data_IF_456464398678
#
_entry.id   IF_456464398678
#
_cell.length_a   1.000
_cell.length_b   1.000
_cell.length_c   1.000
_cell.angle_alpha   90.00
_cell.angle_beta   90.00
_cell.angle_gamma   90.00
#
_symmetry.space_group_name_H-M   'P 1'
#
loop_
_entity.id
_entity.type
_entity.pdbx_description
1 polymer ?
#
# COMPACT_ATOMS: atom_id res chain seq x y z
N UNK A 1 -14.49 39.96 -72.75
CA UNK A 1 -14.22 41.71 -72.24
C UNK A 1 -15.30 41.18 -70.48
N UNK A 2 -14.87 41.59 -69.39
CA UNK A 2 -14.98 41.51 -68.33
C UNK A 2 -14.92 40.29 -67.50
N UNK A 3 -13.37 40.51 -66.85
CA UNK A 3 -13.14 40.34 -64.82
C UNK A 3 -14.45 40.81 -64.66
N UNK A 4 -14.26 39.52 -63.44
CA UNK A 4 -14.34 39.65 -61.76
C UNK A 4 -13.79 38.82 -61.30
N UNK A 5 -12.57 39.47 -60.44
CA UNK A 5 -11.62 39.21 -59.65
C UNK A 5 -12.00 39.40 -58.48
N UNK A 6 -12.56 38.66 -57.78
CA UNK A 6 -13.01 38.53 -56.51
C UNK A 6 -12.03 38.04 -55.63
N UNK A 7 -11.33 39.33 -55.12
CA UNK A 7 -10.49 39.55 -54.04
C UNK A 7 -11.06 39.30 -52.55
N UNK A 8 -10.74 38.08 -51.88
CA UNK A 8 -11.48 37.89 -50.87
C UNK A 8 -9.83 36.95 -49.86
N UNK A 9 -8.99 37.93 -49.94
CA UNK A 9 -7.73 37.39 -48.97
C UNK A 9 -7.45 38.93 -47.89
N UNK A 10 -9.02 38.26 -46.62
CA UNK A 10 -8.30 39.17 -45.75
C UNK A 10 -8.66 39.06 -43.84
N UNK A 11 -9.95 37.90 -44.28
CA UNK A 11 -10.65 37.49 -43.07
C UNK A 11 -10.03 36.02 -42.43
N UNK A 12 -9.22 35.33 -43.20
CA UNK A 12 -8.68 34.24 -42.45
C UNK A 12 -7.35 34.47 -41.43
N UNK A 13 -6.40 34.96 -42.00
CA UNK A 13 -5.39 35.31 -40.96
C UNK A 13 -6.03 36.05 -39.92
N UNK A 14 -6.74 36.71 -39.38
CA UNK A 14 -6.93 37.48 -37.84
C UNK A 14 -8.07 36.06 -37.16
N UNK A 15 -8.67 35.31 -37.85
CA UNK A 15 -9.15 34.03 -37.21
C UNK A 15 -8.57 32.87 -37.02
N UNK A 16 -7.08 33.13 -37.16
CA UNK A 16 -6.49 32.38 -36.37
C UNK A 16 -5.20 32.90 -36.33
N UNK A 17 -5.00 33.62 -35.59
CA UNK A 17 -4.39 34.52 -35.12
C UNK A 17 -5.14 34.64 -33.39
N UNK A 18 -6.62 34.79 -33.91
CA UNK A 18 -7.73 34.96 -32.97
C UNK A 18 -8.17 33.51 -32.03
N UNK A 19 -7.98 32.50 -32.86
CA UNK A 19 -7.71 30.98 -32.58
C UNK A 19 -6.51 30.60 -31.51
N UNK A 20 -5.27 30.88 -32.14
CA UNK A 20 -3.76 30.75 -31.61
C UNK A 20 -3.61 31.98 -29.76
N UNK A 21 -4.00 32.91 -30.25
CA UNK A 21 -4.31 33.51 -29.05
C UNK A 21 -4.83 32.91 -28.00
N UNK A 22 -6.29 32.84 -28.14
CA UNK A 22 -7.25 31.86 -27.32
C UNK A 22 -6.54 30.65 -26.71
N UNK A 23 -5.92 29.70 -27.63
CA UNK A 23 -4.97 28.43 -27.35
C UNK A 23 -3.95 28.93 -26.32
N UNK A 24 -3.24 29.65 -26.69
CA UNK A 24 -2.56 30.23 -25.68
C UNK A 24 -3.12 30.86 -24.57
N UNK A 25 -4.08 31.56 -24.48
CA UNK A 25 -4.40 32.02 -23.05
C UNK A 25 -4.66 30.87 -22.32
N UNK A 26 -5.75 29.64 -22.86
CA UNK A 26 -6.20 28.71 -22.04
C UNK A 26 -5.07 27.78 -21.66
N UNK A 27 -4.13 27.58 -22.87
CA UNK A 27 -2.69 26.98 -22.44
C UNK A 27 -1.57 28.05 -20.77
N UNK A 28 -2.11 28.62 -21.05
CA UNK A 28 -1.37 29.83 -19.51
C UNK A 28 -2.43 30.01 -18.73
N UNK A 29 -3.39 29.68 -18.68
CA UNK A 29 -4.47 29.37 -17.56
C UNK A 29 -4.48 27.96 -16.75
N UNK A 30 -4.24 27.11 -17.55
CA UNK A 30 -4.09 25.63 -17.53
C UNK A 30 -2.29 25.44 -16.35
N UNK A 31 -1.40 25.99 -17.49
CA UNK A 31 -0.38 25.87 -16.66
C UNK A 31 -0.53 26.80 -15.55
N UNK A 32 -1.31 28.34 -14.94
CA UNK A 32 -1.27 29.00 -13.90
C UNK A 32 -2.06 28.16 -12.64
N UNK A 33 -3.16 27.27 -13.11
CA UNK A 33 -3.61 26.37 -12.23
C UNK A 33 -2.47 25.44 -11.86
N UNK A 34 -1.76 24.91 -12.78
CA UNK A 34 -0.97 23.91 -12.75
C UNK A 34 0.29 23.93 -11.60
N UNK A 35 0.85 25.73 -11.93
CA UNK A 35 1.35 26.37 -10.77
C UNK A 35 1.04 26.45 -9.56
N UNK A 36 -0.20 26.95 -9.47
CA UNK A 36 -1.10 27.62 -8.49
C UNK A 36 -1.33 25.82 -7.64
N UNK A 37 -1.33 24.78 -7.98
CA UNK A 37 -1.97 23.84 -7.80
C UNK A 37 0.01 22.80 -6.92
N UNK A 38 0.98 23.25 -7.84
CA UNK A 38 1.70 22.43 -7.37
C UNK A 38 2.88 23.37 -6.59
N UNK A 39 2.26 24.98 -6.03
CA UNK A 39 2.67 25.92 -5.09
C UNK A 39 2.46 25.38 -3.58
N UNK A 40 1.04 24.86 -3.57
CA UNK A 40 0.62 24.22 -2.71
C UNK A 40 1.61 23.33 -1.61
N UNK A 41 2.74 22.70 -2.49
CA UNK A 41 3.58 21.90 -1.83
C UNK A 41 4.58 22.13 -1.27
N UNK A 42 4.75 23.47 -1.31
CA UNK A 42 5.90 24.40 -0.58
C UNK A 42 5.80 24.97 0.69
N UNK A 43 6.25 24.57 2.10
CA UNK A 43 6.57 24.35 3.17
C UNK A 43 5.76 25.96 3.85
N UNK A 44 5.34 25.50 4.67
CA UNK A 44 4.42 26.88 5.39
C UNK A 44 5.68 27.50 6.20
N UNK A 45 6.06 28.43 5.58
CA UNK A 45 6.73 29.90 6.65
C UNK A 45 5.41 29.87 7.28
N UNK A 46 5.81 30.07 8.63
CA UNK A 46 4.47 30.45 9.87
C UNK A 46 3.39 31.68 9.48
N UNK A 47 2.45 31.00 9.27
CA UNK A 47 1.25 31.65 9.28
C UNK A 47 0.35 31.42 10.04
N UNK A 48 -0.26 31.68 11.09
CA UNK A 48 -0.89 31.90 12.28
C UNK A 48 -2.60 31.39 11.46
N UNK A 49 -2.70 30.34 10.99
CA UNK A 49 -4.27 30.02 10.46
C UNK A 49 -4.09 28.89 11.31
N UNK A 50 -5.21 28.87 12.21
CA UNK A 50 -5.90 27.19 13.21
C UNK A 50 -7.05 26.86 12.50
N UNK A 51 -6.50 26.52 11.28
CA UNK A 51 -7.11 24.87 11.27
C UNK A 51 -6.56 23.83 11.86
N UNK A 52 -7.72 22.81 12.59
CA UNK A 52 -7.16 21.93 13.22
C UNK A 52 -6.49 20.86 12.75
N UNK A 53 -4.71 20.74 12.84
CA UNK A 53 -4.06 19.68 12.31
C UNK A 53 -4.86 18.32 12.57
N UNK A 54 -5.50 17.66 11.45
CA UNK A 54 -6.06 16.54 11.26
C UNK A 54 -5.01 15.31 12.04
N UNK A 55 -5.48 14.73 13.13
CA UNK A 55 -4.53 13.79 14.06
C UNK A 55 -4.04 12.45 12.85
N UNK A 56 -3.17 11.93 12.77
CA UNK A 56 -2.27 10.81 12.44
C UNK A 56 -3.54 9.61 12.25
N UNK A 57 -4.22 9.52 13.74
CA UNK A 57 -5.17 8.56 13.96
C UNK A 57 -6.88 8.75 12.75
N UNK A 58 -7.32 10.13 12.59
CA UNK A 58 -8.32 10.38 11.69
C UNK A 58 -7.62 10.80 10.49
N UNK A 59 -6.40 10.92 9.71
CA UNK A 59 -5.87 10.77 8.64
C UNK A 59 -5.99 8.70 8.11
N UNK A 60 -5.49 8.44 8.90
CA UNK A 60 -5.47 6.88 9.20
C UNK A 60 -6.86 6.32 8.63
N UNK A 61 -7.99 6.61 9.20
CA UNK A 61 -9.13 6.69 9.30
C UNK A 61 -9.89 6.95 7.86
N UNK A 62 -9.59 7.93 7.37
CA UNK A 62 -10.21 8.42 6.14
C UNK A 62 -9.46 7.37 5.21
N UNK A 63 -8.69 7.07 5.37
CA UNK A 63 -7.40 6.09 4.29
C UNK A 63 -8.19 5.01 4.19
N UNK A 64 -9.06 4.58 5.42
CA UNK A 64 -9.80 3.26 5.52
C UNK A 64 -10.38 3.24 5.52
N UNK A 65 -11.78 3.88 4.94
CA UNK A 65 -12.98 4.09 4.64
C UNK A 65 -13.16 4.59 2.79
N UNK A 66 -11.73 4.92 2.70
CA UNK A 66 -11.76 4.82 0.98
C UNK A 66 -11.17 3.32 0.88
N UNK A 67 -10.50 2.73 1.76
CA UNK A 67 -9.73 1.49 1.42
C UNK A 67 -11.60 0.64 1.24
N UNK A 68 -12.21 0.43 2.37
CA UNK A 68 -13.46 -0.11 2.40
C UNK A 68 -14.51 -0.06 1.68
N UNK A 69 -14.82 0.83 0.52
CA UNK A 69 -14.95 1.04 -0.91
C UNK A 69 -14.57 0.73 -2.00
N UNK A 70 -13.51 0.26 -2.13
CA UNK A 70 -12.40 -0.22 -3.22
C UNK A 70 -13.23 -1.40 -3.70
N UNK A 71 -13.64 -2.18 -3.15
CA UNK A 71 -14.34 -3.49 -3.59
C UNK A 71 -15.71 -3.32 -4.48
N UNK A 72 -16.78 -2.00 -3.49
CA UNK A 72 -17.61 -1.41 -4.08
C UNK A 72 -17.63 -1.02 -5.37
N UNK A 73 -16.50 0.36 -5.49
CA UNK A 73 -15.81 1.09 -7.03
C UNK A 73 -15.73 0.71 -7.65
N UNK A 74 -14.73 -0.79 -7.17
CA UNK A 74 -14.00 -0.83 -8.75
C UNK A 74 -14.24 -2.18 -8.88
N UNK A 75 -15.11 -3.33 -7.78
CA UNK A 75 -15.69 -5.07 -8.29
C UNK A 75 -14.29 -5.70 -8.17
N UNK A 76 -14.82 -7.19 -7.96
CA UNK A 76 -13.50 -8.20 -7.99
C UNK A 76 -12.60 -8.30 -8.81
N UNK A 77 -12.01 -6.95 -9.21
CA UNK A 77 -11.18 -7.52 -10.29
C UNK A 77 -10.04 -8.32 -10.23
N UNK A 78 -9.71 -9.01 -8.97
CA UNK A 78 -8.78 -10.26 -9.18
C UNK A 78 -9.42 -11.22 -9.47
N UNK A 79 -10.63 -11.31 -9.77
CA UNK A 79 -11.81 -12.46 -10.46
C UNK A 79 -10.93 -12.72 -12.06
N UNK A 80 -11.06 -11.17 -12.47
CA UNK A 80 -10.40 -11.42 -14.29
C UNK A 80 -8.74 -10.99 -14.42
N UNK A 81 -8.85 -11.98 -13.67
CA UNK A 81 -6.78 -12.16 -13.17
C UNK A 81 -6.00 -11.16 -13.52
N UNK A 82 -6.63 -9.82 -12.39
CA UNK A 82 -6.66 -8.29 -11.97
C UNK A 82 -4.42 -8.18 -11.78
N UNK A 83 -4.35 -7.27 -11.35
CA UNK A 83 -2.77 -6.67 -11.26
C UNK A 83 -3.11 -6.80 -9.71
N UNK A 84 -1.32 -6.80 -9.08
CA UNK A 84 -1.40 -6.58 -7.81
C UNK A 84 -1.55 -4.94 -7.50
N UNK A 85 -1.31 -4.55 -6.44
CA UNK A 85 -0.97 -2.79 -6.22
C UNK A 85 0.54 -2.74 -6.07
N UNK A 86 1.07 -3.88 -6.44
CA UNK A 86 2.95 -3.10 -7.14
C UNK A 86 3.25 -3.75 -8.07
N UNK A 87 2.04 -3.53 -9.45
CA UNK A 87 2.09 -3.58 -10.89
C UNK A 87 2.15 -5.54 -10.90
N UNK A 88 2.61 -6.32 -10.25
CA UNK A 88 2.67 -7.52 -10.59
C UNK A 88 1.24 -8.16 -10.99
N UNK A 89 1.41 -8.86 -12.29
CA UNK A 89 -0.26 -10.10 -12.51
C UNK A 89 -0.14 -11.03 -11.17
N UNK A 90 -1.52 -11.41 -10.77
CA UNK A 90 -1.72 -12.32 -10.29
C UNK A 90 -1.18 -13.59 -10.65
N UNK A 91 -1.00 -13.91 -11.73
CA UNK A 91 -0.54 -15.35 -12.67
C UNK A 91 1.24 -15.09 -12.37
N UNK A 92 1.81 -14.00 -12.41
CA UNK A 92 3.29 -14.02 -11.68
C UNK A 92 3.44 -14.25 -10.54
N UNK A 93 3.08 -14.36 -9.49
CA UNK A 93 2.42 -14.54 -7.93
C UNK A 93 2.32 -15.61 -8.01
N UNK A 94 1.28 -16.51 -8.61
CA UNK A 94 0.58 -18.16 -7.94
C UNK A 94 0.41 -19.45 -9.68
N UNK A 95 0.99 -19.83 -8.97
CA UNK A 95 0.55 -21.07 -9.72
C UNK A 95 -0.18 -21.85 -9.58
N UNK A 96 -1.01 -23.25 -10.44
CA UNK A 96 -2.07 -23.91 -9.76
C UNK A 96 -1.03 -25.27 -9.77
N UNK A 97 -0.73 -25.80 -8.80
CA UNK A 97 0.04 -27.00 -9.29
C UNK A 97 -1.00 -28.51 -8.22
N UNK A 98 -1.02 -29.06 -8.44
CA UNK A 98 -2.12 -30.69 -7.87
C UNK A 98 -3.35 -29.84 -7.57
N UNK A 99 -3.85 -29.18 -8.44
CA UNK A 99 -5.17 -28.27 -7.93
C UNK A 99 -4.71 -27.50 -6.81
N UNK A 100 -3.42 -26.81 -6.51
CA UNK A 100 -3.76 -26.19 -5.19
C UNK A 100 -2.44 -25.06 -5.51
N UNK A 101 -3.20 -24.14 -4.71
CA UNK A 101 -1.98 -22.37 -5.20
C UNK A 101 -0.82 -22.85 -4.77
N UNK A 102 0.16 -22.49 -5.54
CA UNK A 102 1.83 -22.31 -4.79
C UNK A 102 2.17 -20.47 -5.64
N UNK A 103 3.05 -20.25 -4.42
CA UNK A 103 3.54 -19.08 -4.49
C UNK A 103 4.72 -19.35 -5.80
N UNK A 104 4.94 -18.26 -6.86
CA UNK A 104 5.66 -17.91 -7.87
C UNK A 104 7.28 -17.33 -6.91
N UNK A 105 8.45 -18.09 -6.53
CA UNK A 105 9.22 -17.46 -6.26
C UNK A 105 10.25 -17.14 -7.63
N UNK A 106 10.06 -16.08 -7.59
CA UNK A 106 11.22 -15.47 -8.43
C UNK A 106 12.08 -14.64 -8.12
N UNK A 107 13.28 -14.87 -8.38
CA UNK A 107 14.65 -14.00 -7.66
C UNK A 107 14.60 -12.45 -7.89
N UNK A 108 14.82 -11.72 -7.01
CA UNK A 108 15.41 -10.64 -6.79
C UNK A 108 16.32 -10.29 -7.14
N UNK A 109 16.92 -9.40 -7.84
CA UNK A 109 18.19 -9.05 -8.23
C UNK A 109 18.54 -7.55 -8.55
N UNK A 110 18.79 -6.41 -7.63
CA UNK A 110 19.27 -6.65 -6.63
C UNK A 110 18.59 -7.30 -5.76
N UNK A 111 18.35 -7.45 -4.04
CA UNK A 111 17.35 -8.02 -3.24
C UNK A 111 16.37 -6.90 -3.16
N UNK A 112 15.65 -7.09 -2.42
CA UNK A 112 14.64 -6.04 -1.73
C UNK A 112 14.77 -6.06 -0.52
N UNK A 113 15.11 -4.85 0.08
CA UNK A 113 15.67 -4.21 1.55
C UNK A 113 14.39 -3.42 1.95
N UNK A 114 13.77 -4.01 2.73
CA UNK A 114 12.10 -3.41 4.01
C UNK A 114 12.57 -3.62 5.33
N UNK A 115 12.18 -2.57 5.56
CA UNK A 115 11.94 -2.14 7.15
C UNK A 115 10.47 -2.47 7.71
N UNK A 116 10.01 -3.47 8.40
CA UNK A 116 8.61 -3.70 8.84
C UNK A 116 8.59 -3.57 10.31
N UNK A 117 7.15 -3.31 10.71
CA UNK A 117 6.90 -3.81 12.00
C UNK A 117 6.47 -5.30 11.89
N UNK A 118 7.10 -5.75 13.41
CA UNK A 118 6.86 -7.43 13.35
C UNK A 118 5.38 -7.82 14.08
N UNK A 119 4.62 -8.55 13.69
CA UNK A 119 3.07 -9.16 14.60
C UNK A 119 3.77 -10.82 15.04
N UNK A 120 3.84 -10.14 16.79
CA UNK A 120 4.28 -11.88 17.12
C UNK A 120 2.93 -12.95 17.16
N UNK A 121 3.58 -14.04 16.84
CA UNK A 121 2.68 -14.93 16.80
C UNK A 121 1.68 -15.42 17.99
N UNK A 122 1.75 -14.69 19.20
CA UNK A 122 0.76 -14.63 19.88
C UNK A 122 -0.39 -13.80 19.67
N UNK A 123 -0.38 -13.05 18.79
CA UNK A 123 -1.27 -12.03 18.32
C UNK A 123 -1.74 -13.02 16.75
N UNK A 124 -0.77 -13.37 16.14
CA UNK A 124 -1.25 -13.20 14.49
C UNK A 124 -1.65 -14.77 14.47
N UNK A 125 -1.16 -15.61 15.64
CA UNK A 125 -2.15 -17.05 14.85
C UNK A 125 -3.95 -16.92 15.09
N UNK A 126 -4.13 -15.99 16.61
CA UNK A 126 -5.63 -16.48 16.61
C UNK A 126 -6.33 -15.38 15.51
N UNK A 127 -5.43 -14.16 14.57
CA UNK A 127 -6.29 -13.67 13.24
C UNK A 127 -6.19 -14.49 12.57
N UNK A 128 -5.42 -15.65 12.12
CA UNK A 128 -4.97 -16.33 11.22
C UNK A 128 -5.93 -17.66 11.14
N UNK A 129 -6.40 -18.11 12.04
CA UNK A 129 -7.95 -18.93 12.46
C UNK A 129 -8.88 -18.33 12.04
N UNK A 130 -8.96 -17.36 12.56
CA UNK A 130 -10.28 -16.67 12.48
C UNK A 130 -10.63 -16.23 11.03
N UNK A 131 -9.60 -16.44 10.29
CA UNK A 131 -9.20 -15.86 8.44
C UNK A 131 -9.88 -17.08 8.26
N UNK A 132 -9.07 -17.99 8.59
CA UNK A 132 -9.16 -19.42 8.18
C UNK A 132 -10.77 -19.90 8.07
N UNK A 133 -11.25 -20.28 9.12
CA UNK A 133 -12.67 -20.16 10.15
C UNK A 133 -13.54 -19.32 8.92
N UNK A 134 -13.38 -18.48 8.51
CA UNK A 134 -14.77 -17.81 8.22
C UNK A 134 -14.58 -18.18 6.50
N UNK A 135 -13.00 -18.16 5.61
CA UNK A 135 -12.89 -17.93 4.55
C UNK A 135 -13.17 -19.08 3.63
N UNK A 136 -12.24 -20.48 4.76
CA UNK A 136 -11.78 -21.83 3.77
C UNK A 136 -12.61 -22.31 3.37
N UNK A 137 -13.97 -22.61 3.84
CA UNK A 137 -15.05 -23.90 3.35
C UNK A 137 -15.44 -22.73 1.91
N UNK A 138 -15.33 -21.80 1.31
CA UNK A 138 -16.11 -20.91 0.50
C UNK A 138 -14.85 -21.08 -0.60
N UNK A 139 -13.64 -20.64 -0.55
CA UNK A 139 -12.28 -20.54 -1.39
C UNK A 139 -11.65 -21.75 -1.32
N UNK A 140 -11.23 -22.70 -0.52
CA UNK A 140 -10.52 -23.79 -0.99
C UNK A 140 -8.87 -23.17 -1.79
N UNK A 141 -8.82 -24.13 -2.39
CA UNK A 141 -7.89 -23.94 -3.59
C UNK A 141 -7.39 -22.65 -4.13
N UNK A 142 -8.26 -21.89 -3.87
CA UNK A 142 -8.56 -20.02 -4.56
C UNK A 142 -8.47 -19.00 -3.78
N UNK A 143 -7.72 -19.51 -2.16
CA UNK A 143 -7.27 -18.86 -1.36
C UNK A 143 -5.95 -18.41 -1.30
N UNK A 144 -5.29 -17.69 -1.27
CA UNK A 144 -3.75 -17.72 -0.31
C UNK A 144 -3.77 -17.34 1.39
N UNK A 145 -3.81 -17.94 1.81
CA UNK A 145 -3.42 -17.56 3.42
C UNK A 145 -2.08 -17.11 3.72
N UNK A 146 -1.54 -15.54 4.41
CA UNK A 146 -0.63 -15.77 4.45
C UNK A 146 0.00 -16.53 5.98
N UNK A 147 1.67 -16.25 5.50
CA UNK A 147 1.84 -17.05 6.95
C UNK A 147 1.78 -16.35 7.85
N UNK A 148 0.96 -16.95 9.09
CA UNK A 148 0.72 -15.77 10.71
C UNK A 148 2.63 -15.75 11.17
N UNK A 149 3.40 -16.84 11.13
CA UNK A 149 4.79 -16.36 11.49
C UNK A 149 5.03 -14.80 10.81
N UNK A 150 4.78 -14.44 9.41
CA UNK A 150 5.07 -13.55 8.85
C UNK A 150 4.30 -12.06 8.72
N UNK A 151 3.45 -12.12 9.57
CA UNK A 151 2.63 -10.95 9.79
C UNK A 151 3.20 -9.65 9.97
N UNK A 152 3.54 -8.75 9.27
CA UNK A 152 4.02 -7.14 9.67
C UNK A 152 3.42 -6.39 9.09
N UNK A 153 4.02 -5.23 9.46
CA UNK A 153 3.30 -4.03 9.04
C UNK A 153 4.59 -3.44 8.42
N UNK A 154 4.54 -2.78 6.86
CA UNK A 154 5.14 -2.45 5.97
C UNK A 154 5.28 -0.98 6.18
N UNK A 155 6.46 -0.76 6.61
CA UNK A 155 7.14 0.71 7.43
C UNK A 155 8.48 1.80 5.95
N UNK A 156 8.86 1.04 5.75
CA UNK A 156 9.95 1.59 4.62
C UNK A 156 11.27 1.03 4.06
N UNK A 157 10.98 1.19 2.48
CA UNK A 157 11.88 0.25 1.49
C UNK A 157 13.11 1.46 1.57
N UNK A 158 14.29 0.40 1.87
CA UNK A 158 15.69 1.12 1.26
C UNK A 158 15.86 0.82 -0.07
N UNK A 159 14.80 -0.50 -0.63
CA UNK A 159 15.04 -0.98 -2.46
C UNK A 159 13.80 -1.70 -2.36
N UNK A 160 13.01 -1.45 -3.95
CA UNK A 160 12.33 -2.19 -4.23
C UNK A 160 12.20 -2.73 -5.29
N UNK A 161 11.26 -3.82 -5.74
CA UNK A 161 11.75 -4.46 -7.27
C UNK A 161 11.25 -3.30 -8.66
N UNK A 162 11.07 -2.37 -8.13
CA UNK A 162 10.27 -1.21 -9.51
C UNK A 162 11.14 -0.59 -9.35
N UNK A 163 12.04 0.26 -8.27
CA UNK A 163 13.30 1.26 -8.46
C UNK A 163 14.35 0.37 -7.65
N UNK A 164 14.80 -0.54 -7.93
CA UNK A 164 16.07 -1.20 -7.45
C UNK A 164 16.74 -0.60 -7.25
N UNK A 165 18.05 -0.86 -5.65
CA UNK A 165 18.80 0.31 -5.20
C UNK A 165 19.77 -0.96 -4.71
N UNK A 166 20.74 -0.96 -6.00
CA UNK A 166 22.29 -1.99 -5.30
C UNK A 166 22.53 -1.64 -4.19
N UNK A 167 23.20 -2.31 -3.48
CA UNK A 167 23.94 -2.54 -2.14
C UNK A 167 24.86 -3.54 -2.09
N UNK A 168 26.26 -2.69 -1.58
CA UNK A 168 26.99 -3.86 -1.69
C UNK A 168 26.77 -4.76 0.59
N UNK A 169 28.02 -5.64 0.70
CA UNK A 169 27.41 -5.99 1.80
C UNK A 169 27.83 -5.08 3.22
N UNK A 170 28.82 -4.45 3.05
CA UNK A 170 29.32 -3.58 3.88
C UNK A 170 28.48 -2.19 3.69
N UNK A 171 27.19 -1.92 2.80
CA UNK A 171 26.30 -0.98 2.56
C UNK A 171 24.84 -1.54 3.85
N UNK A 172 24.75 -2.92 3.54
CA UNK A 172 23.44 -3.42 3.80
C UNK A 172 23.93 -3.23 5.68
N UNK A 173 25.35 -4.03 5.74
CA UNK A 173 25.26 -3.61 7.22
C UNK A 173 25.50 -2.48 7.87
N UNK A 174 25.87 -1.28 7.13
CA UNK A 174 25.68 0.06 7.45
C UNK A 174 24.32 1.04 7.56
N UNK A 175 23.19 0.10 6.67
CA UNK A 175 21.63 0.48 6.66
C UNK A 175 21.41 -0.26 7.74
N UNK A 176 21.80 -1.12 8.26
CA UNK A 176 21.03 -2.52 9.24
C UNK A 176 21.25 -1.38 10.64
N UNK A 177 22.57 -1.30 10.72
CA UNK A 177 23.10 -0.62 12.14
C UNK A 177 21.99 0.84 12.19
N UNK A 178 22.16 1.90 10.89
CA UNK A 178 21.10 2.77 11.43
C UNK A 178 19.70 2.84 11.53
N UNK A 179 19.08 1.47 10.83
CA UNK A 179 17.82 1.03 11.12
C UNK A 179 17.72 0.71 12.66
N UNK A 180 18.40 -0.14 13.68
CA UNK A 180 18.81 -0.02 14.60
C UNK A 180 18.95 0.51 15.89
N UNK A 181 19.62 1.84 15.44
CA UNK A 181 19.37 3.08 16.19
C UNK A 181 18.13 3.45 16.14
N UNK A 182 17.79 3.59 15.16
CA UNK A 182 16.08 4.33 14.78
C UNK A 182 15.40 3.17 15.89
N UNK A 183 15.54 2.04 16.25
CA UNK A 183 14.50 0.74 16.67
C UNK A 183 14.51 1.84 17.59
N UNK A 184 15.87 1.64 18.58
CA UNK A 184 15.89 2.39 19.89
C UNK A 184 15.76 3.43 20.08
N UNK A 185 15.15 4.14 19.24
CA UNK A 185 14.63 5.61 19.31
C UNK A 185 12.86 5.59 19.58
N UNK A 186 12.12 4.09 19.54
CA UNK A 186 10.90 4.42 19.18
C UNK A 186 10.60 3.64 20.24
N UNK A 187 9.45 4.06 20.95
CA UNK A 187 8.47 2.87 21.91
C UNK A 187 7.58 2.22 21.09
N UNK A 188 7.59 1.32 21.87
CA UNK A 188 6.90 0.05 21.68
C UNK A 188 5.24 0.43 21.06
N UNK A 189 4.46 0.04 20.43
CA UNK A 189 2.88 0.27 19.99
C UNK A 189 1.75 -0.56 20.53
N UNK A 190 1.26 0.03 21.34
CA UNK A 190 -0.06 -0.71 21.60
C UNK A 190 -1.10 -0.34 20.17
N UNK A 191 -1.52 -1.59 19.85
CA UNK A 191 -2.39 -0.78 18.42
C UNK A 191 -3.64 -1.77 18.41
N UNK A 192 -4.96 -1.27 17.95
CA UNK A 192 -6.33 -2.18 17.94
C UNK A 192 -6.62 -2.28 16.35
N UNK A 193 -7.37 -3.76 16.31
CA UNK A 193 -7.35 -3.74 14.78
C UNK A 193 -9.01 -2.90 14.30
N UNK A 194 -8.72 -2.04 13.88
CA UNK A 194 -10.09 -1.29 13.79
C UNK A 194 -11.21 -2.05 12.60
N UNK A 195 -10.57 -2.50 11.62
CA UNK A 195 -11.70 -3.02 10.34
C UNK A 195 -10.80 -4.24 9.74
N UNK A 196 -11.01 -4.81 9.05
CA UNK A 196 -10.88 -5.91 7.97
C UNK A 196 -11.46 -5.74 6.42
N UNK A 197 -10.82 -5.02 5.65
CA UNK A 197 -11.40 -4.54 4.62
C UNK A 197 -10.75 -5.34 3.40
N UNK A 198 -11.61 -6.37 2.12
CA UNK A 198 -11.06 -7.02 1.19
C UNK A 198 -10.84 -5.69 0.17
N UNK A 199 -9.79 -5.82 -0.71
CA UNK A 199 -9.44 -5.09 -1.99
C UNK A 199 -9.90 -5.49 -2.87
N UNK A 200 -10.17 -5.08 -4.08
CA UNK A 200 -10.87 -4.93 -5.41
C UNK A 200 -9.37 -5.90 -6.16
N UNK A 201 -8.21 -5.86 -5.56
CA UNK A 201 -7.56 -7.02 -5.97
C UNK A 201 -6.99 -7.79 -5.28
N UNK A 202 -7.83 -8.13 -4.87
CA UNK A 202 -8.08 -9.75 -3.51
C UNK A 202 -7.53 -9.86 -2.28
N UNK A 203 -7.07 -8.31 -1.92
CA UNK A 203 -5.94 -8.82 -0.63
C UNK A 203 -7.33 -8.72 0.55
N UNK A 204 -6.94 -9.27 1.49
CA UNK A 204 -8.07 -9.27 2.56
C UNK A 204 -6.79 -8.83 3.96
N UNK A 205 -7.40 -7.61 4.44
CA UNK A 205 -6.16 -6.56 5.13
C UNK A 205 -6.76 -5.76 6.53
N UNK A 206 -6.08 -6.47 7.10
CA UNK A 206 -5.95 -5.73 8.77
C UNK A 206 -6.17 -4.40 8.65
N UNK A 207 -6.98 -3.83 8.79
CA UNK A 207 -6.24 -2.11 8.94
C UNK A 207 -6.54 -1.41 10.37
N UNK A 208 -5.08 -0.92 10.94
CA UNK A 208 -5.01 -1.09 12.69
C UNK A 208 -4.92 0.42 12.96
N UNK A 209 -5.51 0.73 13.94
CA UNK A 209 -5.18 2.39 14.78
C UNK A 209 -4.20 2.22 16.19
N UNK A 210 -3.34 2.93 16.01
CA UNK A 210 -2.76 3.53 17.47
C UNK A 210 -3.40 3.72 18.31
N UNK A 211 -3.31 3.04 19.49
CA UNK A 211 -3.58 3.04 20.88
C UNK A 211 -2.26 3.85 21.58
N UNK A 212 -1.34 3.42 21.53
CA UNK A 212 -0.09 4.27 22.47
C UNK A 212 1.06 3.54 21.62
N UNK A 213 2.50 4.73 21.72
CA UNK A 213 3.32 4.56 21.33
C UNK A 213 4.26 5.20 19.92
N UNK A 214 5.23 5.23 18.99
CA UNK A 214 5.48 5.71 17.83
C UNK A 214 4.01 5.62 16.69
N UNK A 215 3.88 6.54 16.59
CA UNK A 215 3.25 6.37 14.85
C UNK A 215 4.03 5.88 13.58
N UNK A 216 3.16 5.38 13.04
CA UNK A 216 3.83 4.76 11.62
C UNK A 216 4.35 5.99 10.74
N UNK A 217 3.56 7.10 10.86
CA UNK A 217 4.30 8.16 10.39
C UNK A 217 5.78 8.83 10.84
N UNK A 218 5.73 8.96 12.17
CA UNK A 218 6.85 9.08 12.54
C UNK A 218 8.23 8.15 12.64
N UNK A 219 7.60 6.47 12.38
CA UNK A 219 8.81 6.12 12.57
C UNK A 219 9.44 5.82 11.12
N UNK A 220 7.91 6.17 9.85
CA UNK A 220 8.24 6.16 8.45
C UNK A 220 9.67 7.61 8.65
N UNK A 221 9.55 8.69 9.17
CA UNK A 221 10.33 9.57 9.16
C UNK A 221 11.76 9.67 9.37
N UNK A 222 11.73 8.80 10.84
CA UNK A 222 13.10 8.34 11.17
C UNK A 222 13.75 7.41 10.64
N UNK A 223 12.95 6.58 9.36
CA UNK A 223 13.83 5.89 8.74
C UNK A 223 14.15 6.40 7.41
N UNK A 224 13.09 7.30 6.89
CA UNK A 224 13.60 7.90 6.01
C UNK A 224 15.06 8.82 5.79
N UNK A 225 15.00 9.59 7.29
CA UNK A 225 16.52 10.45 7.55
C UNK A 225 17.66 9.07 7.63
N UNK A 226 17.69 7.92 8.24
CA UNK A 226 18.48 7.17 8.70
C UNK A 226 18.79 6.58 7.43
N UNK A 227 18.24 6.41 5.88
CA UNK A 227 18.05 5.38 5.01
C UNK A 227 17.99 6.72 3.59
N UNK A 228 19.44 7.07 3.36
CA UNK A 228 19.41 8.11 2.27
C UNK A 228 18.91 7.92 1.24
N UNK A 229 19.56 6.93 0.81
CA UNK A 229 19.71 6.35 -0.47
C UNK A 229 18.05 5.44 -1.22
N UNK A 230 17.37 5.78 -0.17
CA UNK A 230 16.23 5.01 -0.49
C UNK A 230 15.40 5.55 -1.95
N UNK A 231 14.29 4.81 -2.30
CA UNK A 231 13.85 5.53 -3.34
C UNK A 231 12.83 6.08 -2.36
N UNK A 232 12.81 7.83 -3.20
CA UNK A 232 12.24 8.39 -2.78
C UNK A 232 10.70 8.27 -3.01
N UNK A 233 9.94 7.79 -3.68
CA UNK A 233 8.50 7.32 -3.72
C UNK A 233 8.68 5.87 -3.23
N UNK A 234 7.70 6.10 -1.90
CA UNK A 234 7.33 4.76 -0.99
C UNK A 234 6.14 4.20 -1.76
N UNK A 235 5.42 3.35 -1.68
CA UNK A 235 4.46 2.00 -2.47
C UNK A 235 3.45 2.29 -1.52
N UNK A 236 3.55 2.78 -0.25
CA UNK A 236 1.75 3.60 0.30
C UNK A 236 2.17 4.54 0.93
N UNK A 237 0.61 4.71 1.62
CA UNK A 237 0.39 5.82 1.71
C UNK A 237 1.13 6.14 3.59
N UNK A 238 1.39 7.45 3.78
CA UNK A 238 3.03 7.73 5.29
C UNK A 238 1.51 7.05 6.35
N UNK A 239 0.57 7.09 6.51
CA UNK A 239 -0.76 6.85 7.41
C UNK A 239 -0.76 5.49 7.56
N UNK A 240 -0.77 4.71 6.70
CA UNK A 240 -1.38 3.27 6.59
C UNK A 240 -0.14 2.72 8.07
N UNK A 241 -1.16 1.79 8.73
CA UNK A 241 -0.77 0.81 9.37
C UNK A 241 -1.54 -0.44 8.96
N UNK A 242 -0.92 -1.57 8.26
CA UNK A 242 -2.00 -2.81 8.19
C UNK A 242 -1.49 -4.27 7.74
N UNK A 243 -1.99 -4.84 8.14
CA UNK A 243 -1.42 -6.17 7.66
C UNK A 243 -2.05 -7.18 6.73
N UNK A 244 -1.52 -8.33 6.02
CA UNK A 244 -2.30 -8.76 4.61
C UNK A 244 -2.37 -9.98 5.43
N UNK A 245 -3.77 -10.33 5.36
CA UNK A 245 -4.03 -11.89 5.93
C UNK A 245 -3.93 -13.30 5.05
N UNK A 246 -4.88 -12.70 3.88
CA UNK A 246 -5.00 -13.82 2.71
C UNK A 246 -5.09 -13.01 1.58
N UNK A 247 -4.96 -13.33 0.57
CA UNK A 247 -5.62 -12.98 -0.73
C UNK A 247 -6.32 -13.92 -1.57
N UNK A 248 -6.89 -13.53 -1.95
CA UNK A 248 -8.36 -14.17 -2.85
C UNK A 248 -7.78 -14.35 -4.35
N UNK A 249 -7.84 -15.34 -4.95
CA UNK A 249 -6.96 -15.42 -6.29
C UNK A 249 -8.18 -16.36 -7.44
N UNK A 250 -9.40 -16.44 -6.74
CA UNK A 250 -10.61 -16.58 -7.63
C UNK A 250 -11.70 -16.75 -7.22
N UNK A 251 -13.22 -17.11 -7.98
CA UNK A 251 -14.33 -17.24 -7.31
C UNK A 251 -14.76 -18.50 -6.42
N UNK A 252 -15.64 -18.01 -5.15
CA UNK A 252 -15.72 -19.01 -4.39
C UNK A 252 -16.11 -20.17 -5.22
N UNK A 253 -16.47 -21.59 -4.44
CA UNK A 253 -17.03 -22.96 -5.16
C UNK A 253 -18.05 -22.91 -5.89
N UNK A 254 -19.03 -21.80 -4.88
CA UNK A 254 -20.70 -21.59 -5.52
C UNK A 254 -21.06 -21.03 -6.36
N UNK A 255 -20.02 -20.04 -6.71
CA UNK A 255 -20.22 -18.85 -7.74
C UNK A 255 -20.88 -19.21 -9.17
N UNK A 256 -21.68 -19.69 -9.61
CA UNK A 256 -22.60 -19.48 -10.84
C UNK A 256 -23.57 -18.19 -10.37
N UNK A 257 -23.04 -16.69 -9.70
CA UNK A 257 -23.66 -15.95 -8.78
C UNK A 257 -23.24 -14.77 -9.83
N UNK A 258 -24.78 -13.98 -10.17
CA UNK A 258 -24.64 -12.56 -10.63
C UNK A 258 -23.51 -11.77 -9.89
N UNK A 259 -23.11 -10.70 -10.57
CA UNK A 259 -22.15 -10.12 -10.24
C UNK A 259 -22.44 -9.00 -8.98
N UNK A 260 -23.48 -8.66 -8.99
CA UNK A 260 -24.23 -7.83 -7.61
C UNK A 260 -24.77 -9.05 -6.67
N UNK A 261 -24.58 -10.30 -6.56
CA UNK A 261 -25.18 -11.51 -5.84
C UNK A 261 -23.64 -11.78 -5.31
N UNK A 262 -22.41 -11.51 -6.23
CA UNK A 262 -20.73 -12.28 -5.22
C UNK A 262 -20.38 -10.95 -4.89
N UNK A 263 -20.72 -9.41 -4.51
CA UNK A 263 -20.14 -8.30 -3.79
C UNK A 263 -20.73 -8.53 -2.64
N UNK A 264 -21.91 -8.78 -2.55
CA UNK A 264 -22.78 -8.87 -1.22
C UNK A 264 -22.03 -9.82 -0.62
N UNK A 265 -21.98 -11.28 -0.91
CA UNK A 265 -21.50 -12.61 -0.60
C UNK A 265 -19.83 -11.93 0.13
N UNK A 266 -19.28 -11.30 -0.57
CA UNK A 266 -17.49 -10.44 0.02
C UNK A 266 -18.06 -10.00 0.85
N UNK A 267 -18.69 -9.26 0.74
CA UNK A 267 -19.29 -8.03 2.24
C UNK A 267 -19.48 -8.71 3.52
N UNK A 268 -20.51 -10.07 3.05
CA UNK A 268 -20.89 -10.71 4.07
C UNK A 268 -19.62 -11.37 4.90
N UNK A 269 -18.78 -12.12 4.16
CA UNK A 269 -17.70 -12.53 4.54
C UNK A 269 -17.13 -11.84 5.16
N UNK A 270 -16.75 -10.25 5.05
CA UNK A 270 -16.13 -9.39 5.65
C UNK A 270 -16.43 -8.99 6.66
N UNK A 271 -17.78 -8.89 6.50
CA UNK A 271 -18.60 -8.44 8.13
C UNK A 271 -18.72 -9.63 9.33
N UNK A 272 -18.71 -10.59 8.92
CA UNK A 272 -18.56 -11.92 9.43
C UNK A 272 -17.12 -12.13 10.14
N UNK A 273 -16.05 -11.55 9.59
CA UNK A 273 -14.76 -11.69 9.75
C UNK A 273 -14.94 -10.45 11.02
N UNK A 274 -15.38 -9.30 10.62
CA UNK A 274 -15.58 -8.31 11.64
C UNK A 274 -15.94 -8.43 12.82
N UNK A 275 -17.08 -9.16 12.95
CA UNK A 275 -17.67 -8.97 13.91
C UNK A 275 -16.89 -10.32 15.24
N UNK A 276 -15.66 -10.85 14.10
CA UNK A 276 -14.95 -11.90 15.11
C UNK A 276 -14.00 -10.99 15.86
N UNK A 277 -13.58 -10.23 15.01
CA UNK A 277 -11.96 -10.15 15.47
C UNK A 277 -11.41 -8.11 15.44
N UNK A 278 -12.17 -7.60 14.68
CA UNK A 278 -12.37 -6.12 15.32
C UNK A 278 -12.46 -5.97 16.59
N UNK A 279 -11.26 -4.62 16.86
CA UNK A 279 -11.31 -4.26 18.26
C UNK A 279 -9.96 -5.28 18.99
N UNK A 280 -9.41 -6.21 17.79
CA UNK A 280 -8.50 -7.09 18.95
C UNK A 280 -7.21 -6.32 18.88
N UNK A 281 -6.55 -6.05 20.53
CA UNK A 281 -5.42 -5.42 20.71
C UNK A 281 -3.98 -6.02 20.31
N UNK A 282 -3.10 -5.68 20.13
CA UNK A 282 -1.79 -6.04 20.22
C UNK A 282 -1.11 -5.20 20.13
N UNK A 283 0.24 -5.93 21.25
CA UNK A 283 1.65 -5.26 21.29
C UNK A 283 2.41 -5.50 20.35
N UNK A 284 3.16 -4.28 19.97
CA UNK A 284 4.47 -4.62 18.43
C UNK A 284 5.26 -3.68 19.53
N UNK A 285 6.88 -4.62 19.77
CA UNK A 285 7.63 -4.51 19.82
C UNK A 285 9.03 -5.05 19.28
N UNK A 286 9.04 -4.96 17.74
CA UNK A 286 9.92 -5.08 16.98
C UNK A 286 9.78 -4.86 16.02
N UNK A 287 11.00 -4.03 14.92
CA UNK A 287 11.30 -3.71 13.74
C UNK A 287 12.47 -4.60 12.68
N UNK A 288 11.78 -5.10 11.79
CA UNK A 288 12.91 -5.74 11.51
C UNK A 288 13.72 -4.90 10.00
N UNK A 289 14.90 -5.42 10.06
CA UNK A 289 15.22 -5.33 8.48
C UNK A 289 15.57 -6.09 7.45
N UNK A 290 14.71 -6.51 6.51
CA UNK A 290 14.75 -7.77 5.86
C UNK A 290 14.99 -7.50 4.47
N UNK A 291 16.25 -8.62 3.80
CA UNK A 291 16.79 -8.39 2.93
C UNK A 291 15.57 -9.58 1.93
N UNK A 292 14.83 -9.33 0.88
CA UNK A 292 13.80 -10.27 0.40
C UNK A 292 14.56 -10.62 -1.04
N UNK A 293 15.15 -12.36 -1.22
CA UNK A 293 15.78 -12.42 -2.07
C UNK A 293 14.75 -13.13 -2.99
N UNK A 294 14.09 -13.40 -2.63
CA UNK A 294 12.58 -13.28 -3.99
C UNK A 294 11.33 -12.46 -3.73
N UNK A 295 10.98 -11.90 -4.58
CA UNK A 295 10.25 -11.17 -5.02
C UNK A 295 9.03 -11.54 -3.95
N UNK A 296 8.52 -10.14 -3.40
CA UNK A 296 7.49 -9.97 -2.46
C UNK A 296 7.73 -11.58 -1.63
N UNK A 297 9.23 -11.95 -0.79
CA UNK A 297 9.27 -12.97 0.23
C UNK A 297 8.16 -13.22 1.26
N UNK A 298 8.06 -11.61 2.09
CA UNK A 298 7.93 -11.38 3.02
C UNK A 298 5.84 -12.12 2.90
N UNK A 299 5.48 -11.79 1.77
CA UNK A 299 4.12 -12.47 1.28
C UNK A 299 3.92 -13.45 0.64
N UNK A 300 4.88 -14.72 0.46
CA UNK A 300 4.90 -15.40 -0.60
C UNK A 300 5.73 -16.85 0.00
N UNK A 301 6.47 -16.45 1.64
CA UNK A 301 6.93 -17.37 2.00
C UNK A 301 8.44 -17.89 0.79
N UNK A 302 9.18 -16.72 0.42
CA UNK A 302 10.45 -16.13 -0.11
C UNK A 302 11.41 -16.37 0.88
N UNK A 303 12.53 -16.72 0.26
CA UNK A 303 14.02 -16.49 1.08
C UNK A 303 14.31 -15.21 1.27
N UNK A 304 14.59 -15.52 2.62
CA UNK A 304 14.54 -13.99 3.72
C UNK A 304 16.01 -14.40 4.01
N UNK A 305 16.68 -12.78 4.88
CA UNK A 305 17.44 -12.65 5.58
C UNK A 305 17.12 -11.69 6.17
N UNK A 306 16.56 -11.87 7.76
CA UNK A 306 16.30 -10.81 8.73
C UNK A 306 16.94 -10.66 9.71
N UNK A 307 16.97 -8.99 10.20
CA UNK A 307 18.09 -8.94 11.33
C UNK A 307 17.12 -8.23 12.19
N UNK A 308 16.64 -8.33 13.20
CA UNK A 308 15.57 -8.29 13.97
C UNK A 308 15.89 -7.12 15.47
N UNK A 309 15.14 -6.23 15.34
CA UNK A 309 15.79 -4.91 16.73
C UNK A 309 14.87 -4.94 17.46
N UNK A 310 14.65 -4.72 19.12
CA UNK A 310 13.50 -4.31 19.76
C UNK A 310 13.53 -3.14 19.52
N UNK A 311 12.12 -2.69 20.02
CA UNK A 311 11.92 -1.17 19.86
C UNK A 311 12.01 -0.36 21.30
N UNK A 312 12.60 0.43 21.80
CA UNK A 312 12.82 1.36 22.81
C UNK A 312 13.27 2.42 22.50
N UNK A 313 12.20 3.12 23.35
CA UNK A 313 12.68 4.42 23.87
C UNK A 313 12.54 5.07 25.03
N UNK A 314 13.76 5.83 25.62
CA UNK A 314 14.50 5.45 26.67
C UNK A 314 13.14 6.72 27.26
N UNK A 315 12.38 6.23 28.64
CA UNK A 315 11.55 7.55 29.24
C UNK A 315 13.07 8.53 29.85
N UNK A 316 13.21 9.62 28.51
CA UNK A 316 13.50 10.70 29.46
C UNK A 316 12.89 11.60 30.08
#
# INVERSE_FOLDING_TARGET
MDVALVRNRSNGSKTVVLIWCICVCFYFLILQMAFKNSSSHNHPAASSSSDPSVSNGEQRSILYDKMEKDLEEHGARFLQHGETSQSLLLSELFTVKDGSLRPVLKEAKPPVRANVLYLNPEYSIPIAEAVKHVFKSYFDKAIWFQNSSLYHFSMFHASHHILPVPATVEEVEAEATAVKAVAEGICPLKIVLDRVVLTSTGVLMGCWQVISGTDPISIRVKLRAALPHAPEKQLYDAAILHTSFARLLGSPKAASMEQSNQLQFFQELVSRLNDKIRGFEAFVSELWYVEEYDVLALALDGRLNVRRFQLGCNRA
#
